data_IF_292549432205
#
_entry.id   IF_292549432205
#
_cell.length_a   1.000
_cell.length_b   1.000
_cell.length_c   1.000
_cell.angle_alpha   90.00
_cell.angle_beta   90.00
_cell.angle_gamma   90.00
#
_symmetry.space_group_name_H-M   'P 1'
#
loop_
_entity.id
_entity.type
_entity.pdbx_description
1 polymer ?
#
# COMPACT_ATOMS: atom_id res chain seq x y z
N UNK A 1 -1.66 35.69 16.68
CA UNK A 1 -0.60 35.08 17.43
C UNK A 1 -0.77 35.69 18.87
N UNK A 2 -1.38 34.88 20.20
CA UNK A 2 -0.84 35.80 20.85
C UNK A 2 0.70 35.91 21.37
N UNK A 3 1.73 35.67 21.09
CA UNK A 3 3.07 35.47 21.83
C UNK A 3 3.54 37.02 20.85
N UNK A 4 3.12 36.97 19.83
CA UNK A 4 3.31 38.47 19.24
C UNK A 4 2.86 39.71 19.41
N UNK A 5 1.41 39.69 19.81
CA UNK A 5 0.63 40.77 20.16
C UNK A 5 -0.05 40.73 18.12
N UNK A 6 -0.22 40.17 17.64
CA UNK A 6 0.11 40.38 16.14
C UNK A 6 -1.83 39.81 15.39
N UNK A 7 -2.17 40.12 15.15
CA UNK A 7 -3.40 39.86 14.02
C UNK A 7 -2.94 39.47 12.80
N UNK A 8 -3.10 37.91 12.13
CA UNK A 8 -3.07 38.23 11.01
C UNK A 8 -4.43 37.65 10.30
N UNK A 9 -4.83 38.70 9.33
CA UNK A 9 -5.80 38.12 8.29
C UNK A 9 -5.65 37.02 7.46
N UNK A 10 -6.54 36.57 6.36
CA UNK A 10 -6.30 35.63 5.53
C UNK A 10 -6.87 36.68 4.30
N UNK A 11 -6.02 36.60 3.34
CA UNK A 11 -6.10 37.64 1.92
C UNK A 11 -7.44 36.75 1.21
N UNK A 12 -8.20 37.61 0.82
CA UNK A 12 -9.33 37.60 -0.01
C UNK A 12 -9.47 36.34 -1.28
N UNK A 13 -10.07 35.24 -1.01
CA UNK A 13 -10.05 33.65 -1.89
C UNK A 13 -9.15 33.26 -0.82
N UNK A 14 -8.55 33.09 0.31
CA UNK A 14 -7.65 32.41 1.11
C UNK A 14 -8.96 30.70 1.24
N UNK A 15 -7.87 29.47 0.66
CA UNK A 15 -9.17 28.76 1.37
C UNK A 15 -8.08 27.08 2.12
N UNK A 16 -8.86 26.56 2.99
CA UNK A 16 -7.94 25.91 3.15
C UNK A 16 -8.24 24.14 2.59
N UNK A 17 -7.06 23.01 2.22
CA UNK A 17 -7.42 22.13 1.80
C UNK A 17 -7.10 21.13 2.65
N UNK A 18 -7.63 19.74 3.59
CA UNK A 18 -6.86 19.18 4.36
C UNK A 18 -7.51 17.99 4.09
N UNK A 19 -6.42 16.55 4.17
CA UNK A 19 -6.77 15.35 4.17
C UNK A 19 -6.48 14.74 4.98
N UNK A 20 -7.53 13.53 5.62
CA UNK A 20 -6.98 12.90 6.67
C UNK A 20 -7.22 10.89 6.18
N UNK A 21 -6.89 10.39 7.12
CA UNK A 21 -6.98 9.28 7.06
C UNK A 21 -8.03 8.57 8.20
N UNK A 22 -9.22 8.52 8.21
CA UNK A 22 -10.59 8.08 9.08
C UNK A 22 -10.17 6.53 9.17
N UNK A 23 -9.33 5.97 8.77
CA UNK A 23 -9.22 4.35 9.04
C UNK A 23 -8.39 3.92 9.90
N UNK A 24 -7.25 4.44 10.21
CA UNK A 24 -6.10 4.74 11.01
C UNK A 24 -6.95 4.41 12.25
N UNK A 25 -6.47 3.35 13.18
CA UNK A 25 -6.48 3.66 14.70
C UNK A 25 -5.97 3.97 15.29
N UNK A 26 -6.36 5.20 16.33
CA UNK A 26 -5.53 5.97 17.17
C UNK A 26 -5.52 6.87 16.79
N UNK A 27 -6.25 7.46 15.29
CA UNK A 27 -6.76 8.75 15.01
C UNK A 27 -7.47 9.66 15.83
N UNK A 28 -7.85 10.65 16.45
CA UNK A 28 -8.42 11.09 17.04
C UNK A 28 -9.45 11.84 15.60
N UNK A 29 -10.75 11.89 16.18
CA UNK A 29 -11.93 12.23 15.47
C UNK A 29 -11.72 13.70 15.47
N UNK A 30 -12.06 14.41 14.07
CA UNK A 30 -12.00 15.95 13.99
C UNK A 30 -12.97 16.43 14.98
N UNK A 31 -12.31 17.00 15.56
CA UNK A 31 -13.84 17.98 16.49
C UNK A 31 -14.91 18.14 15.64
N UNK A 32 -15.88 17.89 16.51
CA UNK A 32 -17.40 18.80 16.02
C UNK A 32 -17.21 20.17 15.46
N UNK A 33 -16.37 21.30 15.97
CA UNK A 33 -16.38 21.92 15.42
C UNK A 33 -15.29 22.54 14.30
N UNK A 34 -14.17 21.58 14.01
CA UNK A 34 -13.65 21.30 12.63
C UNK A 34 -14.39 20.88 11.54
N UNK A 35 -15.41 19.89 11.97
CA UNK A 35 -16.16 19.22 10.76
C UNK A 35 -17.48 19.91 10.65
N UNK A 36 -17.91 21.21 11.49
CA UNK A 36 -18.71 22.05 11.04
C UNK A 36 -18.27 23.43 9.74
N UNK A 37 -16.84 23.17 9.85
CA UNK A 37 -16.46 24.57 8.86
C UNK A 37 -15.33 23.72 7.62
N UNK A 38 -15.55 22.48 7.70
CA UNK A 38 -15.13 21.82 6.45
C UNK A 38 -16.08 21.30 6.06
N UNK A 39 -16.47 21.02 4.45
CA UNK A 39 -16.96 20.16 3.67
C UNK A 39 -16.16 19.02 2.88
N UNK A 40 -17.02 18.21 4.22
CA UNK A 40 -15.92 16.69 4.05
C UNK A 40 -16.20 16.11 2.63
N UNK A 41 -15.22 15.18 2.04
CA UNK A 41 -15.61 14.77 0.73
C UNK A 41 -14.90 13.00 0.94
N UNK A 42 -15.24 11.96 1.55
CA UNK A 42 -15.29 10.85 1.26
C UNK A 42 -14.58 9.98 -0.10
N UNK A 43 -13.14 9.99 -0.15
CA UNK A 43 -12.79 8.77 -1.35
C UNK A 43 -12.89 7.89 -1.16
N UNK A 44 -13.19 7.22 -2.19
CA UNK A 44 -13.59 5.98 -1.70
C UNK A 44 -12.29 4.80 -2.29
N UNK A 45 -12.40 3.61 -1.92
CA UNK A 45 -10.98 2.44 -2.50
C UNK A 45 -11.70 2.61 -3.97
N UNK A 46 -10.59 2.00 -4.78
CA UNK A 46 -10.41 1.57 -5.92
C UNK A 46 -12.02 0.32 -6.44
N UNK A 47 -12.77 0.73 -7.00
CA UNK A 47 -13.67 -0.73 -7.10
C UNK A 47 -13.03 -1.81 -7.71
N UNK A 48 -12.29 -1.96 -8.71
CA UNK A 48 -11.54 -3.13 -9.26
C UNK A 48 -10.21 -3.31 -8.71
N UNK A 49 -9.84 -4.55 -9.30
CA UNK A 49 -8.50 -4.39 -9.09
C UNK A 49 -7.27 -4.32 -9.99
N UNK A 50 -7.99 -3.44 -11.41
CA UNK A 50 -7.21 -3.06 -12.66
C UNK A 50 -7.28 -1.60 -12.36
N UNK A 51 -8.42 -1.16 -11.71
CA UNK A 51 -8.16 0.51 -11.37
C UNK A 51 -6.86 0.58 -10.19
N UNK A 52 -6.70 -0.22 -9.32
CA UNK A 52 -5.62 -0.09 -7.94
C UNK A 52 -4.53 -0.53 -8.87
N UNK A 53 -4.16 -1.59 -9.76
CA UNK A 53 -2.89 -1.95 -10.77
C UNK A 53 -3.02 -0.31 -11.34
N UNK A 54 -3.57 0.26 -12.15
CA UNK A 54 -3.10 1.42 -13.10
C UNK A 54 -2.34 2.48 -12.12
N UNK A 55 -3.59 2.88 -10.77
CA UNK A 55 -2.90 3.50 -9.84
C UNK A 55 -1.52 3.33 -9.34
N UNK A 56 -1.11 2.54 -8.66
CA UNK A 56 0.17 1.70 -8.51
C UNK A 56 0.86 1.91 -9.21
N UNK A 57 1.06 1.52 -10.74
CA UNK A 57 1.80 1.35 -11.89
C UNK A 57 1.80 3.47 -12.26
N UNK A 58 0.91 3.92 -12.24
CA UNK A 58 0.97 5.39 -12.70
C UNK A 58 1.69 5.82 -11.79
N UNK A 59 1.64 5.62 -10.24
CA UNK A 59 2.65 6.56 -9.14
C UNK A 59 4.08 5.75 -9.36
N UNK A 60 4.30 4.69 -9.74
CA UNK A 60 5.43 3.96 -9.33
C UNK A 60 6.42 4.33 -10.47
N UNK A 61 5.76 4.54 -11.91
CA UNK A 61 6.63 5.02 -12.57
C UNK A 61 6.83 6.43 -12.82
N UNK A 62 6.08 7.04 -11.95
CA UNK A 62 6.17 8.53 -11.71
C UNK A 62 7.31 8.78 -10.70
N UNK A 63 7.44 8.06 -9.30
CA UNK A 63 8.40 8.36 -8.54
C UNK A 63 10.01 7.67 -8.84
N UNK A 64 10.01 6.32 -9.94
CA UNK A 64 10.78 6.01 -10.52
C UNK A 64 11.78 6.50 -11.48
N UNK A 65 10.72 7.40 -11.86
CA UNK A 65 11.54 8.63 -12.87
C UNK A 65 12.53 9.82 -11.72
N UNK A 66 11.70 9.67 -10.88
CA UNK A 66 12.12 11.27 -10.33
C UNK A 66 13.63 10.61 -9.12
N UNK A 67 13.52 9.03 -9.01
CA UNK A 67 14.83 8.37 -8.27
C UNK A 67 15.31 8.14 -9.22
N UNK A 68 15.61 8.38 -10.76
CA UNK A 68 16.55 7.74 -11.71
C UNK A 68 16.57 6.00 -12.07
N UNK A 69 15.77 5.77 -11.41
CA UNK A 69 15.59 4.01 -11.39
C UNK A 69 15.09 4.23 -12.67
N UNK A 70 16.17 2.81 -13.53
CA UNK A 70 15.56 2.79 -14.93
C UNK A 70 14.18 2.56 -15.46
N UNK A 71 14.20 3.25 -16.57
CA UNK A 71 12.98 3.07 -17.21
C UNK A 71 12.20 1.82 -17.72
N UNK A 72 12.52 1.07 -17.70
CA UNK A 72 12.10 -0.45 -17.91
C UNK A 72 10.78 -0.25 -16.83
N UNK A 73 9.76 -0.24 -17.66
CA UNK A 73 8.50 -0.28 -16.68
C UNK A 73 8.38 -1.11 -15.70
N UNK A 74 7.81 -1.06 -14.54
CA UNK A 74 7.67 -1.93 -13.74
C UNK A 74 6.87 -3.02 -14.06
N UNK A 75 7.52 -4.56 -13.45
CA UNK A 75 7.04 -5.53 -14.60
C UNK A 75 5.37 -5.69 -13.75
N UNK A 76 4.24 -5.20 -14.62
CA UNK A 76 3.16 -5.17 -14.45
C UNK A 76 2.43 -6.72 -13.66
N UNK A 77 3.24 -7.52 -13.97
CA UNK A 77 2.84 -8.78 -13.42
C UNK A 77 3.16 -8.46 -11.79
N UNK A 78 3.93 -7.84 -11.73
CA UNK A 78 4.20 -8.23 -9.91
C UNK A 78 4.00 -7.24 -9.56
N UNK A 79 3.04 -5.95 -10.01
CA UNK A 79 2.40 -5.09 -9.61
C UNK A 79 0.89 -5.48 -9.55
N UNK A 80 0.57 -6.28 -10.05
CA UNK A 80 -0.61 -7.05 -10.29
C UNK A 80 -0.82 -8.01 -9.28
N UNK A 81 0.73 -8.61 -8.61
CA UNK A 81 0.54 -9.63 -7.65
C UNK A 81 0.36 -9.22 -6.35
N UNK A 82 1.07 -7.65 -6.25
CA UNK A 82 1.02 -7.11 -5.02
C UNK A 82 -0.30 -6.66 -4.93
N UNK A 83 -0.93 -6.02 -5.79
CA UNK A 83 -1.82 -5.60 -5.77
C UNK A 83 -3.42 -6.51 -4.79
N UNK A 84 -2.99 -8.14 -5.66
CA UNK A 84 -3.79 -9.32 -5.31
C UNK A 84 -3.75 -9.44 -3.84
N UNK A 85 -2.21 -9.31 -3.59
CA UNK A 85 -2.10 -10.27 -2.21
C UNK A 85 -2.64 -8.89 -1.19
N UNK A 86 -3.00 -7.25 -1.59
CA UNK A 86 -3.52 -6.55 -0.99
C UNK A 86 -4.93 -6.86 -0.77
N UNK A 87 -5.60 -6.77 -1.59
CA UNK A 87 -6.99 -6.30 -1.90
C UNK A 87 -7.81 -7.98 -0.61
N UNK A 88 -6.56 -8.97 -1.39
CA UNK A 88 -7.25 -10.58 -0.61
C UNK A 88 -7.02 -10.35 0.57
N UNK A 89 -6.32 -9.89 1.32
CA UNK A 89 -5.75 -10.06 2.89
C UNK A 89 -6.68 -8.60 3.48
N UNK A 90 -7.38 -7.51 2.53
CA UNK A 90 -7.87 -6.40 3.07
C UNK A 90 -9.33 -7.56 2.99
N UNK A 91 -10.24 -7.46 2.14
CA UNK A 91 -11.09 -8.21 2.05
C UNK A 91 -11.77 -9.52 2.54
N UNK A 92 -10.83 -9.69 2.96
CA UNK A 92 -10.53 -11.46 3.95
C UNK A 92 -11.30 -12.46 3.01
N UNK A 93 -11.04 -12.80 1.78
CA UNK A 93 -11.12 -13.48 0.61
C UNK A 93 -10.60 -13.61 -0.30
N UNK A 94 -10.13 -14.87 -1.14
CA UNK A 94 -9.90 -14.53 -2.18
C UNK A 94 -10.73 -14.37 -3.01
N UNK A 95 -9.92 -13.55 -4.53
CA UNK A 95 -10.43 -12.88 -5.63
C UNK A 95 -11.55 -13.32 -5.97
N UNK A 96 -11.11 -15.04 -6.07
CA UNK A 96 -12.32 -15.77 -6.93
C UNK A 96 -13.21 -15.84 -5.72
N UNK A 97 -13.52 -15.70 -4.49
CA UNK A 97 -14.60 -15.61 -3.19
C UNK A 97 -14.58 -16.91 -2.57
N UNK A 98 -13.28 -17.67 -2.97
CA UNK A 98 -13.74 -19.33 -2.69
C UNK A 98 -13.40 -19.52 -0.95
N UNK A 99 -12.01 -19.13 -0.92
CA UNK A 99 -11.84 -19.09 0.46
C UNK A 99 -11.59 -17.75 1.91
N UNK A 100 -11.96 -17.96 2.46
CA UNK A 100 -12.30 -17.10 3.62
C UNK A 100 -10.72 -16.63 4.01
N UNK A 101 -10.30 -15.56 4.14
CA UNK A 101 -8.57 -15.25 4.98
C UNK A 101 -9.07 -14.40 6.48
N UNK A 102 -8.33 -14.34 6.94
CA UNK A 102 -8.06 -13.62 8.26
C UNK A 102 -7.03 -12.58 7.60
N UNK A 103 -7.88 -10.97 7.74
CA UNK A 103 -7.30 -9.56 7.65
C UNK A 103 -5.84 -9.53 8.89
N UNK A 104 -5.16 -9.14 8.37
CA UNK A 104 -4.16 -8.62 8.85
C UNK A 104 -4.59 -7.22 10.02
N UNK A 105 -3.50 -6.74 11.28
CA UNK A 105 -4.24 -5.37 11.49
C UNK A 105 -3.75 -4.35 10.51
N UNK A 106 -3.02 -4.09 9.47
CA UNK A 106 -3.08 -2.96 8.95
C UNK A 106 -3.99 -2.90 7.79
N UNK A 107 -4.18 -2.02 6.94
CA UNK A 107 -4.81 -1.52 6.09
C UNK A 107 -4.64 -1.73 4.18
N UNK A 108 -3.32 -1.91 4.55
CA UNK A 108 -2.79 -2.85 3.18
C UNK A 108 -3.54 -1.45 1.84
N UNK A 109 -3.17 -0.48 1.80
CA UNK A 109 -3.49 0.53 1.12
C UNK A 109 -2.46 0.64 -0.44
N UNK A 110 -3.24 1.15 -1.60
CA UNK A 110 -2.93 1.66 -2.79
C UNK A 110 -0.89 2.16 -2.45
N UNK A 111 -0.73 3.00 -1.39
CA UNK A 111 0.26 3.62 -0.82
C UNK A 111 1.01 2.52 -0.62
N UNK A 112 0.68 1.54 0.20
CA UNK A 112 1.81 0.87 0.60
C UNK A 112 2.32 -0.12 -0.43
N UNK A 113 1.46 -0.07 -1.44
CA UNK A 113 1.87 -0.90 -2.45
C UNK A 113 2.77 -0.68 -3.29
N UNK A 114 2.93 1.51 -3.41
CA UNK A 114 3.59 1.99 -4.09
C UNK A 114 5.14 2.02 -3.54
N UNK A 115 4.76 1.29 -2.05
CA UNK A 115 6.27 1.94 -1.15
C UNK A 115 6.82 0.52 -1.69
N UNK A 116 6.35 -0.67 -1.49
CA UNK A 116 6.54 -1.97 -1.83
C UNK A 116 7.09 -2.23 -3.63
N UNK A 117 6.90 -1.53 -4.20
CA UNK A 117 6.69 -1.52 -5.43
C UNK A 117 8.45 -0.60 -5.69
N UNK A 118 8.48 0.16 -5.42
CA UNK A 118 9.35 1.63 -5.31
C UNK A 118 10.85 0.84 -4.46
N UNK A 119 10.67 -0.12 -3.71
CA UNK A 119 11.69 -0.40 -2.67
C UNK A 119 12.36 -1.68 -3.28
N UNK A 120 11.47 -2.49 -4.30
CA UNK A 120 11.80 -3.66 -4.95
C UNK A 120 12.64 -3.31 -6.25
N UNK A 121 11.97 -1.95 -6.87
CA UNK A 121 12.72 -1.51 -8.00
C UNK A 121 14.00 -0.82 -7.57
N UNK A 122 14.49 -0.65 -6.82
CA UNK A 122 15.54 0.17 -5.89
C UNK A 122 16.52 -0.89 -5.91
N UNK A 123 16.10 -2.05 -5.20
CA UNK A 123 16.47 -3.09 -4.69
C UNK A 123 17.52 -3.79 -6.24
N UNK A 124 16.38 -4.06 -6.92
CA UNK A 124 17.17 -4.27 -8.23
C UNK A 124 17.74 -3.83 -8.98
N UNK A 125 17.87 -2.43 -8.93
CA UNK A 125 18.74 -1.29 -9.60
C UNK A 125 19.86 -0.99 -8.86
N UNK A 126 19.77 -1.24 -7.75
CA UNK A 126 21.64 -0.86 -7.00
C UNK A 126 22.30 -2.44 -6.89
N UNK A 127 21.44 -3.41 -6.70
CA UNK A 127 21.83 -4.50 -6.04
C UNK A 127 21.45 -5.90 -6.67
N UNK A 128 21.11 -5.30 -7.91
CA UNK A 128 20.53 -6.78 -8.78
C UNK A 128 21.28 -6.31 -10.10
N UNK A 129 20.60 -6.91 -11.40
CA UNK A 129 20.36 -6.48 -12.90
C UNK A 129 19.56 -5.95 -12.75
N UNK A 130 18.79 -4.73 -12.18
CA UNK A 130 17.59 -3.83 -13.02
C UNK A 130 16.69 -4.62 -13.23
N UNK A 131 16.43 -5.93 -13.12
CA UNK A 131 14.82 -6.84 -13.50
C UNK A 131 14.61 -6.75 -11.82
N UNK A 132 13.09 -6.34 -11.91
CA UNK A 132 12.27 -6.69 -10.84
C UNK A 132 11.76 -7.81 -10.99
N UNK A 133 12.15 -8.71 -9.63
CA UNK A 133 11.49 -10.25 -9.57
C UNK A 133 10.90 -10.36 -7.83
N UNK A 134 10.14 -11.35 -7.73
CA UNK A 134 9.80 -11.77 -6.33
C UNK A 134 10.54 -11.06 -5.14
N UNK A 135 11.60 -11.43 -5.05
CA UNK A 135 12.89 -11.34 -4.30
C UNK A 135 13.32 -10.17 -3.87
N UNK A 136 12.94 -9.30 -4.64
CA UNK A 136 13.22 -7.49 -4.66
C UNK A 136 12.02 -7.06 -3.80
N UNK A 137 10.78 -7.76 -4.08
CA UNK A 137 9.46 -7.30 -3.21
C UNK A 137 9.19 -7.84 -2.18
N UNK A 138 9.74 -9.13 -1.86
CA UNK A 138 9.78 -10.14 -0.95
C UNK A 138 9.57 -9.34 0.71
N UNK A 139 10.65 -8.63 1.11
CA UNK A 139 11.09 -8.28 2.41
C UNK A 139 9.70 -7.02 2.44
N UNK A 140 9.82 -5.77 1.63
CA UNK A 140 8.79 -5.26 1.44
C UNK A 140 7.21 -5.76 1.54
N UNK A 141 6.88 -6.75 0.86
CA UNK A 141 5.97 -6.93 1.37
C UNK A 141 5.36 -7.91 2.99
N UNK A 142 6.28 -8.32 3.34
CA UNK A 142 6.17 -9.07 4.88
C UNK A 142 6.08 -8.15 5.61
N UNK A 143 7.12 -6.45 4.93
CA UNK A 143 7.03 -5.34 6.15
C UNK A 143 5.32 -5.02 5.77
N UNK A 144 5.13 -4.82 4.72
CA UNK A 144 3.34 -4.10 4.73
C UNK A 144 2.56 -4.94 5.22
N UNK A 145 2.90 -5.92 5.35
CA UNK A 145 1.54 -7.13 6.11
C UNK A 145 1.86 -7.23 7.45
N UNK A 146 2.86 -7.50 7.58
CA UNK A 146 3.37 -7.99 9.37
C UNK A 146 3.45 -6.45 9.80
N UNK A 147 2.32 -5.68 10.61
CA UNK A 147 2.65 -4.76 11.34
C UNK A 147 2.11 -4.97 13.24
N UNK A 148 2.10 -6.09 13.19
CA UNK A 148 1.95 -7.15 14.71
C UNK A 148 2.24 -8.36 14.30
N UNK A 149 3.85 -8.12 15.21
CA UNK A 149 4.72 -9.54 14.89
C UNK A 149 4.09 -10.81 15.78
N UNK A 150 2.79 -10.74 15.83
CA UNK A 150 2.40 -11.97 16.45
C UNK A 150 1.34 -12.35 16.03
N UNK A 151 0.28 -11.58 15.60
CA UNK A 151 -0.90 -12.09 14.84
C UNK A 151 -1.26 -11.75 13.44
N UNK A 152 -0.26 -10.34 13.01
CA UNK A 152 -0.06 -10.59 11.35
C UNK A 152 0.33 -11.84 11.01
N UNK A 153 1.91 -11.95 11.87
CA UNK A 153 2.66 -13.26 11.09
C UNK A 153 1.98 -14.70 10.68
N UNK A 154 0.50 -14.68 11.83
CA UNK A 154 0.26 -16.14 11.51
C UNK A 154 -0.90 -16.05 10.97
N UNK A 155 -1.50 -14.35 10.19
CA UNK A 155 -2.47 -14.41 9.40
C UNK A 155 -1.56 -14.45 7.70
N UNK A 156 -0.14 -13.98 7.82
CA UNK A 156 0.19 -14.23 6.38
C UNK A 156 0.87 -15.53 6.31
N UNK A 157 1.16 -16.35 7.22
CA UNK A 157 2.02 -17.93 7.37
C UNK A 157 0.85 -18.68 6.69
N UNK A 158 -0.32 -18.29 7.40
CA UNK A 158 -1.78 -19.01 6.83
C UNK A 158 -2.12 -18.44 5.15
N UNK A 159 -1.97 -17.51 4.84
CA UNK A 159 -1.75 -16.82 3.77
C UNK A 159 -0.98 -17.75 2.79
N UNK A 160 0.08 -17.46 2.81
CA UNK A 160 1.11 -18.52 2.23
C UNK A 160 0.95 -19.69 1.89
N UNK A 161 0.64 -20.46 3.13
CA UNK A 161 0.68 -21.79 3.15
C UNK A 161 -0.37 -22.38 2.15
N UNK A 162 -1.98 -21.64 2.10
CA UNK A 162 -2.92 -21.78 1.92
C UNK A 162 -3.51 -21.24 0.56
N UNK A 163 -2.71 -20.36 -0.21
CA UNK A 163 -3.25 -19.62 -1.52
C UNK A 163 -1.93 -19.37 -1.91
N UNK A 164 -1.14 -18.77 -1.54
CA UNK A 164 0.28 -18.13 -2.53
C UNK A 164 0.68 -19.58 -3.01
N UNK A 165 1.04 -20.76 -2.04
CA UNK A 165 1.23 -22.03 -2.59
C UNK A 165 0.95 -22.59 -3.19
N UNK A 166 -0.43 -22.80 -3.67
CA UNK A 166 -1.28 -23.48 -4.45
C UNK A 166 -1.41 -22.87 -6.03
N UNK A 167 -1.08 -21.60 -5.77
CA UNK A 167 -0.98 -21.28 -7.52
C UNK A 167 0.25 -21.16 -7.74
N UNK A 168 -0.16 -21.85 -9.05
CA UNK A 168 1.12 -22.57 -9.86
C UNK A 168 1.78 -21.06 -10.06
N UNK A 169 1.70 -19.86 -10.77
CA UNK A 169 2.89 -18.76 -11.13
C UNK A 169 3.14 -17.95 -10.33
N UNK A 170 2.91 -18.46 -8.76
CA UNK A 170 3.35 -17.68 -7.92
C UNK A 170 4.80 -18.38 -7.06
N UNK A 171 4.97 -19.33 -7.11
CA UNK A 171 5.90 -19.95 -6.40
C UNK A 171 7.05 -19.50 -6.47
N UNK A 172 7.61 -18.84 -6.89
CA UNK A 172 8.61 -17.44 -6.90
C UNK A 172 8.22 -16.88 -5.57
N UNK A 173 6.93 -16.07 -5.98
CA UNK A 173 6.31 -14.97 -4.29
C UNK A 173 6.28 -15.78 -3.03
N UNK A 174 6.06 -17.51 -3.57
CA UNK A 174 6.05 -18.23 -2.24
C UNK A 174 7.43 -18.38 -1.56
N UNK A 175 8.37 -18.66 -2.58
CA UNK A 175 9.72 -19.04 -1.78
C UNK A 175 10.38 -17.62 -1.61
N UNK A 176 10.15 -16.67 -2.45
CA UNK A 176 11.26 -15.34 -1.60
C UNK A 176 10.33 -14.98 -0.45
N UNK A 177 8.93 -14.95 -0.11
CA UNK A 177 8.35 -14.75 0.97
C UNK A 177 8.75 -15.43 1.99
N UNK A 178 8.64 -16.43 1.95
CA UNK A 178 9.28 -17.30 3.25
C UNK A 178 10.58 -17.52 3.53
N UNK A 179 11.58 -17.06 2.60
CA UNK A 179 12.84 -16.51 3.51
C UNK A 179 13.47 -15.98 3.73
N UNK A 180 12.18 -14.22 3.58
CA UNK A 180 12.26 -13.67 4.85
C UNK A 180 11.59 -13.39 5.49
N UNK A 181 10.78 -14.65 6.15
CA UNK A 181 9.97 -14.55 7.06
C UNK A 181 11.02 -14.96 8.80
#
# INVERSE_FOLDING_TARGET
IPELNDEVQATKGFNVIATANNRDRGVNELSSALKRRFNTVILPVPETADEEVEIVQTRVASLGRALELPAEAPAIEEIRRVVTIFRELRDGKTADGKTKLKSPSGTLSPAEAISVMNSGLALAAHFGDGILRANDIASGLVGAVIKDPVQDKVVWQEYLETVVKERKDWKDVYRAAREVL
#
